data_IF_668244316963
#
_entry.id   IF_668244316963
#
_cell.length_a   1.000
_cell.length_b   1.000
_cell.length_c   1.000
_cell.angle_alpha   90.00
_cell.angle_beta   90.00
_cell.angle_gamma   90.00
#
_symmetry.space_group_name_H-M   'P 1'
#
loop_
_entity.id
_entity.type
_entity.pdbx_description
1 polymer ?
#
# COMPACT_ATOMS: atom_id res chain seq x y z
N UNK A 1 -9.14 19.48 -22.54
CA UNK A 1 -10.47 20.15 -21.59
C UNK A 1 -11.33 19.70 -21.79
N UNK A 2 -11.56 18.64 -22.57
CA UNK A 2 -13.31 17.92 -22.90
C UNK A 2 -13.50 16.91 -21.17
N UNK A 3 -12.43 16.53 -20.86
CA UNK A 3 -13.05 15.54 -20.01
C UNK A 3 -13.84 16.29 -18.75
N UNK A 4 -14.67 16.13 -18.05
CA UNK A 4 -15.12 15.90 -16.68
C UNK A 4 -14.12 16.23 -15.35
N UNK A 5 -13.93 16.85 -14.75
CA UNK A 5 -13.46 17.11 -13.08
C UNK A 5 -13.78 15.44 -12.93
N UNK A 6 -14.67 14.98 -12.21
CA UNK A 6 -15.77 14.13 -11.97
C UNK A 6 -16.73 13.71 -12.92
N UNK A 7 -17.07 12.60 -13.07
CA UNK A 7 -18.61 12.00 -13.52
C UNK A 7 -19.91 12.23 -12.99
N UNK A 8 -19.33 13.05 -11.45
CA UNK A 8 -20.96 13.03 -10.73
C UNK A 8 -21.92 14.22 -11.24
N UNK A 9 -21.42 15.25 -12.08
CA UNK A 9 -21.92 16.13 -12.98
C UNK A 9 -22.68 15.65 -14.13
N UNK A 10 -22.73 14.21 -14.57
CA UNK A 10 -23.60 13.77 -15.83
C UNK A 10 -24.98 13.57 -15.44
N UNK A 11 -25.25 13.42 -13.82
CA UNK A 11 -26.70 12.76 -13.56
C UNK A 11 -26.24 11.32 -12.66
N UNK A 12 -27.65 11.38 -11.75
CA UNK A 12 -27.24 10.56 -11.20
C UNK A 12 -27.07 8.69 -11.90
N UNK A 13 -27.48 8.10 -12.70
CA UNK A 13 -27.50 7.17 -12.78
C UNK A 13 -26.02 6.93 -14.17
N UNK A 14 -25.52 8.18 -14.69
CA UNK A 14 -24.21 7.94 -15.39
C UNK A 14 -22.87 8.34 -14.12
N UNK A 15 -23.00 8.81 -12.98
CA UNK A 15 -21.85 8.79 -12.10
C UNK A 15 -21.84 7.74 -11.80
N UNK A 16 -22.96 6.59 -11.03
CA UNK A 16 -22.58 5.55 -10.90
C UNK A 16 -21.99 4.47 -12.18
N UNK A 17 -22.30 4.54 -13.07
CA UNK A 17 -21.76 3.66 -14.16
C UNK A 17 -20.72 4.56 -15.06
N UNK A 18 -19.95 5.27 -14.65
CA UNK A 18 -18.77 6.08 -15.16
C UNK A 18 -17.85 6.22 -14.02
N UNK A 19 -18.09 5.98 -12.90
CA UNK A 19 -17.04 5.55 -11.85
C UNK A 19 -15.62 4.78 -12.34
N UNK A 20 -14.62 5.20 -12.27
CA UNK A 20 -13.37 4.57 -12.38
C UNK A 20 -12.91 4.69 -14.13
N UNK A 21 -13.69 5.53 -14.69
CA UNK A 21 -13.15 5.96 -15.83
C UNK A 21 -11.96 7.46 -15.63
N UNK A 22 -11.17 7.13 -17.53
CA UNK A 22 -10.34 8.30 -16.73
C UNK A 22 -11.13 9.99 -16.95
N UNK A 23 -10.74 10.46 -16.28
CA UNK A 23 -11.27 11.93 -15.98
C UNK A 23 -10.19 13.31 -16.21
N UNK A 24 -10.37 14.51 -15.72
CA UNK A 24 -9.24 15.52 -16.00
C UNK A 24 -7.95 15.41 -15.51
N UNK A 25 -8.36 14.68 -13.96
CA UNK A 25 -7.46 14.91 -12.61
C UNK A 25 -6.45 13.50 -12.90
N UNK A 26 -7.20 12.39 -13.44
CA UNK A 26 -6.33 11.40 -13.86
C UNK A 26 -5.40 11.57 -15.04
N UNK A 27 -5.38 12.05 -16.28
CA UNK A 27 -4.85 12.84 -17.43
C UNK A 27 -3.57 13.86 -17.12
N UNK A 28 -4.32 14.85 -15.76
CA UNK A 28 -2.98 15.46 -14.97
C UNK A 28 -2.01 14.86 -14.32
N UNK A 29 -2.72 13.86 -13.60
CA UNK A 29 -1.84 12.97 -12.92
C UNK A 29 -0.72 12.26 -14.05
N UNK A 30 -1.53 11.80 -14.80
CA UNK A 30 -0.18 10.85 -15.75
C UNK A 30 0.32 11.88 -16.27
N UNK A 31 0.03 13.33 -16.64
CA UNK A 31 1.18 14.15 -17.65
C UNK A 31 2.28 14.15 -16.53
N UNK A 32 2.17 14.42 -15.11
CA UNK A 32 2.94 15.22 -14.03
C UNK A 32 3.81 13.92 -14.08
N UNK A 33 3.55 13.04 -13.61
CA UNK A 33 4.31 11.54 -13.74
C UNK A 33 5.08 10.80 -14.77
N UNK A 34 4.46 11.30 -16.25
CA UNK A 34 5.71 11.39 -17.20
C UNK A 34 6.56 12.41 -17.15
N UNK A 35 6.04 13.62 -16.78
CA UNK A 35 7.11 14.23 -16.90
C UNK A 35 8.53 14.19 -15.93
N UNK A 36 7.95 13.68 -14.76
CA UNK A 36 8.85 13.39 -13.42
C UNK A 36 9.74 12.00 -14.04
N UNK A 37 9.37 11.40 -14.92
CA UNK A 37 10.36 10.03 -15.34
C UNK A 37 11.24 10.81 -16.46
N UNK A 38 10.85 11.75 -17.38
CA UNK A 38 11.44 12.43 -18.33
C UNK A 38 12.83 13.13 -17.63
N UNK A 39 12.21 13.80 -16.42
CA UNK A 39 13.11 14.49 -15.51
C UNK A 39 14.06 13.26 -14.49
N UNK A 40 14.11 11.99 -14.75
CA UNK A 40 15.07 11.20 -13.59
C UNK A 40 16.34 10.82 -14.43
N UNK A 41 17.50 10.49 -14.06
CA UNK A 41 18.69 10.44 -13.93
C UNK A 41 18.69 9.39 -15.28
N UNK A 42 18.24 8.46 -15.58
CA UNK A 42 17.77 7.21 -16.52
C UNK A 42 17.86 7.75 -17.61
N UNK A 43 16.82 9.25 -17.71
CA UNK A 43 16.18 9.85 -19.35
C UNK A 43 17.26 10.85 -19.43
N UNK A 44 17.54 11.67 -18.25
CA UNK A 44 18.11 13.22 -18.41
C UNK A 44 19.22 12.84 -17.54
N UNK A 45 20.18 12.64 -18.84
CA UNK A 45 21.73 12.19 -18.47
C UNK A 45 22.58 13.29 -18.69
N UNK A 46 21.73 14.58 -19.03
CA UNK A 46 22.93 16.12 -19.04
C UNK A 46 22.68 16.38 -17.54
N UNK A 47 21.63 16.03 -17.12
CA UNK A 47 21.10 16.79 -15.38
C UNK A 47 20.40 17.96 -15.67
N UNK A 48 19.59 18.15 -17.04
CA UNK A 48 18.68 19.51 -17.22
C UNK A 48 17.65 20.03 -16.79
N UNK A 49 17.66 20.89 -15.52
CA UNK A 49 17.19 21.05 -15.02
C UNK A 49 16.13 21.48 -15.06
N UNK A 50 15.34 22.06 -15.92
CA UNK A 50 14.33 22.60 -16.81
C UNK A 50 13.34 21.43 -16.61
N UNK A 51 13.93 19.92 -17.01
CA UNK A 51 12.93 19.12 -17.09
C UNK A 51 12.38 18.46 -15.36
N UNK A 52 13.05 19.22 -14.52
CA UNK A 52 12.77 18.50 -13.07
C UNK A 52 11.50 20.05 -12.92
N UNK A 53 12.21 21.85 -13.28
CA UNK A 53 10.64 22.26 -13.04
C UNK A 53 9.43 21.84 -14.16
N UNK A 54 9.75 21.31 -14.77
CA UNK A 54 8.64 21.43 -15.52
C UNK A 54 7.77 19.98 -14.75
N UNK A 55 8.02 19.18 -14.47
CA UNK A 55 7.66 17.99 -13.34
C UNK A 55 6.95 18.55 -12.61
N UNK A 56 7.50 19.60 -11.62
CA UNK A 56 6.98 20.28 -10.84
C UNK A 56 5.97 21.59 -11.09
N UNK A 57 5.88 22.35 -11.95
CA UNK A 57 4.98 22.52 -12.61
C UNK A 57 3.59 21.70 -12.79
N UNK A 58 4.13 20.89 -13.39
CA UNK A 58 3.30 20.26 -13.62
C UNK A 58 2.09 19.07 -12.47
N UNK A 59 2.98 18.69 -11.36
CA UNK A 59 2.83 18.35 -10.18
C UNK A 59 2.01 19.28 -9.49
N UNK A 60 2.53 20.58 -9.59
CA UNK A 60 1.39 21.56 -9.14
C UNK A 60 0.10 21.83 -9.39
N UNK A 61 0.31 21.64 -10.39
CA UNK A 61 -1.48 21.52 -11.31
C UNK A 61 -2.19 20.80 -10.68
N UNK A 62 -1.36 19.11 -10.35
CA UNK A 62 -2.54 18.19 -10.40
C UNK A 62 -2.76 18.74 -8.80
N UNK A 63 -1.77 18.95 -8.30
CA UNK A 63 -2.45 19.50 -6.30
C UNK A 63 -3.45 20.51 -6.47
N UNK A 64 -3.59 21.65 -7.01
CA UNK A 64 -4.47 22.50 -7.26
C UNK A 64 -5.62 21.89 -7.44
N UNK A 65 -5.41 21.51 -8.45
CA UNK A 65 -7.27 20.68 -9.43
C UNK A 65 -7.65 19.56 -8.17
N UNK A 66 -6.82 18.73 -7.40
CA UNK A 66 -7.67 18.25 -7.05
C UNK A 66 -8.03 18.62 -5.62
N UNK A 67 -7.39 19.67 -5.09
CA UNK A 67 -8.16 20.28 -3.50
C UNK A 67 -9.09 21.05 -4.37
N UNK A 68 -8.90 21.76 -5.56
CA UNK A 68 -10.43 22.62 -5.94
C UNK A 68 -11.83 21.61 -6.32
N UNK A 69 -11.27 19.94 -6.49
CA UNK A 69 -12.46 18.91 -6.40
C UNK A 69 -12.52 18.42 -5.04
N UNK A 70 -12.18 19.06 -3.95
CA UNK A 70 -11.96 18.57 -2.39
C UNK A 70 -11.32 17.34 -2.56
N UNK A 71 -10.39 16.41 -3.23
CA UNK A 71 -9.45 15.64 -2.92
C UNK A 71 -8.66 16.19 -1.91
N UNK A 72 -8.10 15.46 -0.85
CA UNK A 72 -6.99 15.28 0.01
C UNK A 72 -6.87 14.18 0.51
N UNK A 73 -5.43 14.27 1.25
CA UNK A 73 -4.37 13.09 2.19
C UNK A 73 -5.49 12.60 3.31
N UNK A 74 -5.78 11.66 3.12
CA UNK A 74 -6.36 10.98 3.88
C UNK A 74 -5.45 9.73 5.20
N UNK A 75 -6.37 8.92 6.49
CA UNK A 75 -5.25 8.36 6.91
C UNK A 75 -4.80 7.48 6.00
N UNK A 76 -3.45 6.94 5.80
CA UNK A 76 -2.60 5.96 5.44
C UNK A 76 -3.50 4.60 5.22
N UNK A 77 -4.31 4.45 6.23
CA UNK A 77 -5.19 3.10 6.22
C UNK A 77 -6.44 3.01 5.15
N UNK A 78 -6.90 4.35 4.81
CA UNK A 78 -8.19 4.36 4.12
C UNK A 78 -8.46 3.96 2.75
N UNK A 79 -6.58 3.68 1.95
CA UNK A 79 -6.52 3.07 1.06
C UNK A 79 -6.41 1.63 1.12
N UNK A 80 -7.06 0.96 2.66
CA UNK A 80 -7.41 -0.53 2.18
C UNK A 80 -8.91 -0.86 2.71
N UNK A 81 -8.81 -2.45 2.68
CA UNK A 81 -10.30 -2.58 2.23
C UNK A 81 -11.33 -2.22 1.08
N UNK A 82 -12.30 -2.75 1.53
CA UNK A 82 -13.63 -3.15 0.25
C UNK A 82 -13.70 -1.74 -0.30
N UNK A 83 -13.68 -0.60 0.92
CA UNK A 83 -14.45 0.81 0.30
C UNK A 83 -12.96 1.48 -0.42
N UNK A 84 -11.20 1.28 -0.27
CA UNK A 84 -10.83 2.20 -0.46
C UNK A 84 -11.04 2.70 -2.15
N UNK A 85 -11.65 2.69 -2.90
CA UNK A 85 -11.84 3.18 -4.15
C UNK A 85 -12.72 4.80 -3.56
N UNK A 86 -13.48 4.75 -2.85
CA UNK A 86 -14.06 6.09 -2.14
C UNK A 86 -13.43 6.92 -0.86
N UNK A 87 -11.65 6.71 -0.78
CA UNK A 87 -11.23 7.15 0.44
C UNK A 87 -10.69 8.65 -0.69
N UNK A 88 -10.70 10.24 -0.23
CA UNK A 88 -10.51 11.22 -0.64
C UNK A 88 -9.42 11.53 -1.72
N UNK A 89 -8.04 10.20 -1.32
CA UNK A 89 -6.72 10.67 -1.78
C UNK A 89 -6.80 9.64 -3.20
N UNK A 90 -7.57 8.95 -3.50
CA UNK A 90 -8.05 8.56 -4.58
C UNK A 90 -8.20 9.42 -5.75
N UNK A 91 -7.13 9.33 -7.60
CA UNK A 91 -6.92 10.41 -8.39
C UNK A 91 -8.26 9.38 -9.52
N UNK A 92 -7.42 7.96 -9.32
CA UNK A 92 -8.15 6.95 -10.26
C UNK A 92 -7.86 5.54 -9.71
N UNK A 93 -9.21 4.64 -9.74
CA UNK A 93 -8.47 3.51 -9.23
C UNK A 93 -9.31 2.66 -10.32
N UNK A 94 -8.95 1.63 -10.74
CA UNK A 94 -9.27 -0.02 -11.44
C UNK A 94 -10.22 -0.37 -10.15
N UNK A 95 -11.90 -0.39 -10.33
CA UNK A 95 -12.57 -1.09 -10.10
C UNK A 95 -12.78 -2.57 -10.34
N UNK A 96 -12.82 -3.15 -8.93
CA UNK A 96 -13.46 -4.88 -9.49
C UNK A 96 -14.14 -4.99 -8.87
N UNK A 97 -15.05 -6.18 -9.06
CA UNK A 97 -16.24 -6.83 -8.21
C UNK A 97 -15.78 -7.10 -6.79
N UNK A 98 -16.65 -7.47 -5.60
CA UNK A 98 -16.45 -7.91 -4.39
C UNK A 98 -15.40 -9.37 -4.60
N UNK A 99 -14.12 -9.11 -4.15
CA UNK A 99 -13.30 -10.26 -4.90
C UNK A 99 -12.25 -10.79 -3.49
N UNK A 100 -12.36 -11.76 -2.79
CA UNK A 100 -11.70 -12.35 -1.87
C UNK A 100 -9.83 -12.89 -2.24
N UNK A 101 -9.66 -13.23 -3.39
CA UNK A 101 -8.80 -13.84 -4.34
C UNK A 101 -7.29 -12.79 -3.46
N UNK A 102 -7.33 -11.90 -3.24
CA UNK A 102 -6.13 -11.39 -2.85
C UNK A 102 -6.00 -11.46 -0.75
N UNK A 103 -6.30 -11.64 -0.30
CA UNK A 103 -6.83 -12.09 0.62
C UNK A 103 -6.29 -13.93 0.88
N UNK A 104 -6.57 -14.55 -0.16
CA UNK A 104 -7.14 -15.93 0.23
C UNK A 104 -5.27 -15.88 -0.60
N UNK A 105 -4.75 -14.89 -1.22
CA UNK A 105 -2.98 -15.59 -1.90
C UNK A 105 -2.21 -14.70 -0.72
N UNK A 106 -2.75 -13.85 -0.10
CA UNK A 106 -1.36 -13.26 0.93
C UNK A 106 -1.86 -13.72 2.13
N UNK A 107 -3.00 -13.96 2.68
CA UNK A 107 -3.17 -14.67 4.53
C UNK A 107 -1.53 -15.35 4.76
N UNK A 108 -1.59 -15.41 6.27
CA UNK A 108 -0.40 -16.93 6.22
C UNK A 108 -0.79 -18.04 6.74
N UNK A 109 0.30 -19.01 5.92
CA UNK A 109 0.15 -20.18 5.63
C UNK A 109 -0.17 -20.85 6.87
N UNK A 110 -0.29 -21.96 7.19
CA UNK A 110 -1.22 -22.40 8.50
C UNK A 110 -2.86 -21.66 8.89
N UNK A 111 -3.18 -21.01 8.38
CA UNK A 111 -4.74 -20.15 8.64
C UNK A 111 -5.09 -21.37 6.98
N UNK A 112 -6.35 -21.60 7.28
CA UNK A 112 -7.70 -22.44 6.92
C UNK A 112 -7.29 -21.96 5.11
N UNK A 113 -7.23 -22.59 4.32
CA UNK A 113 -7.01 -21.40 3.19
C UNK A 113 -5.89 -20.26 2.63
N UNK A 114 -5.05 -20.15 3.52
CA UNK A 114 -3.99 -18.82 3.29
C UNK A 114 -3.01 -19.44 2.79
N UNK A 115 -2.78 -18.95 1.87
CA UNK A 115 -1.56 -19.01 0.85
C UNK A 115 -0.28 -18.48 0.78
N UNK A 116 -0.08 -17.40 2.01
CA UNK A 116 1.44 -16.98 2.17
C UNK A 116 1.68 -16.39 1.14
N UNK A 117 1.52 -15.96 -0.02
CA UNK A 117 1.90 -15.61 -1.64
C UNK A 117 2.64 -14.75 -1.55
N UNK A 118 2.59 -13.28 -0.62
CA UNK A 118 4.33 -12.43 -0.76
C UNK A 118 4.33 -12.17 0.57
N UNK A 119 5.61 -12.56 0.83
CA UNK A 119 6.12 -12.53 2.23
C UNK A 119 7.42 -11.29 1.97
N UNK A 120 7.02 -10.43 3.08
CA UNK A 120 8.46 -8.92 3.01
C UNK A 120 9.69 -9.55 3.06
N UNK A 121 10.64 -8.97 2.55
CA UNK A 121 11.90 -9.11 2.80
C UNK A 121 12.68 -8.35 4.23
N UNK A 122 13.70 -9.14 4.90
CA UNK A 122 14.32 -8.30 5.49
C UNK A 122 14.58 -7.10 5.01
N UNK A 123 15.21 -6.69 4.35
CA UNK A 123 15.76 -5.18 3.75
C UNK A 123 14.68 -4.44 3.54
N UNK A 124 13.46 -5.02 3.33
CA UNK A 124 12.07 -3.67 3.42
C UNK A 124 11.81 -3.32 4.98
N UNK A 125 12.13 -4.52 5.68
CA UNK A 125 11.95 -4.27 7.79
C UNK A 125 12.87 -3.53 7.92
N UNK A 126 13.70 -3.44 7.08
CA UNK A 126 14.90 -2.57 7.92
C UNK A 126 15.44 -1.21 7.29
N UNK A 127 14.32 -1.10 6.20
CA UNK A 127 14.18 0.28 5.79
C UNK A 127 13.10 1.24 6.87
N UNK A 128 12.53 0.57 7.19
CA UNK A 128 11.35 1.24 8.65
C UNK A 128 12.73 2.07 9.50
N UNK A 129 12.35 3.46 9.51
CA UNK A 129 13.30 3.92 10.58
C UNK A 129 12.55 4.09 11.67
N UNK A 130 13.45 3.93 12.74
CA UNK A 130 12.83 4.49 14.04
C UNK A 130 12.13 5.38 14.43
N UNK A 131 10.77 5.69 14.67
CA UNK A 131 10.33 6.73 14.78
C UNK A 131 10.53 8.01 15.51
N UNK A 132 11.05 7.82 16.85
CA UNK A 132 11.74 8.76 17.71
C UNK A 132 12.62 9.61 17.19
N UNK A 133 13.49 9.00 16.20
CA UNK A 133 14.96 9.62 15.94
C UNK A 133 14.96 9.80 14.11
N UNK A 134 13.89 9.13 13.44
CA UNK A 134 14.49 9.10 11.99
C UNK A 134 15.27 8.42 11.41
N UNK A 135 15.93 7.37 11.68
CA UNK A 135 17.10 7.02 11.68
C UNK A 135 16.83 5.59 11.52
N UNK A 136 17.48 4.98 10.56
CA UNK A 136 17.90 3.32 10.26
C UNK A 136 18.41 2.53 11.64
N UNK A 137 17.50 1.08 11.68
CA UNK A 137 18.39 0.34 13.17
C UNK A 137 19.66 0.53 13.09
N UNK A 138 20.33 0.29 12.31
CA UNK A 138 21.66 0.00 12.31
C UNK A 138 22.75 1.60 12.11
N UNK A 139 21.78 2.56 12.73
CA UNK A 139 22.59 4.22 12.34
C UNK A 139 22.62 4.71 14.06
N UNK A 140 23.96 4.93 14.43
CA UNK A 140 24.62 5.28 15.91
C UNK A 140 23.65 6.20 16.62
N UNK A 141 22.94 5.90 17.48
CA UNK A 141 22.29 6.54 18.20
C UNK A 141 20.59 6.66 17.69
N UNK A 142 20.19 5.34 16.67
CA UNK A 142 18.86 5.23 16.24
C UNK A 142 17.89 5.00 17.69
N UNK A 143 18.63 4.45 18.57
CA UNK A 143 17.35 3.94 19.73
C UNK A 143 17.01 2.43 19.50
N UNK A 144 17.64 1.66 18.63
CA UNK A 144 16.94 0.14 18.50
C UNK A 144 17.15 -1.03 19.20
N UNK A 145 16.70 -1.65 19.68
CA UNK A 145 16.60 -2.58 20.33
C UNK A 145 16.58 -4.14 20.36
N UNK A 146 17.66 -4.63 19.78
CA UNK A 146 17.73 -6.09 18.95
C UNK A 146 16.69 -7.43 20.14
N UNK A 147 16.52 -6.81 20.99
CA UNK A 147 15.94 -7.92 22.33
C UNK A 147 14.06 -7.71 22.07
N UNK A 148 14.32 -6.31 21.35
CA UNK A 148 12.47 -5.91 20.66
C UNK A 148 12.73 -5.48 19.78
N UNK A 149 12.87 -6.15 18.50
CA UNK A 149 13.36 -5.39 17.00
C UNK A 149 12.11 -4.40 15.94
N UNK A 150 10.90 -5.02 16.47
CA UNK A 150 9.94 -4.02 16.00
C UNK A 150 9.12 -3.13 17.18
N UNK A 151 9.70 -3.10 18.12
CA UNK A 151 9.17 -1.67 19.18
C UNK A 151 9.99 -0.48 18.45
N UNK A 152 8.85 0.63 18.53
CA UNK A 152 9.18 2.30 18.32
C UNK A 152 9.86 2.32 16.65
N UNK A 153 9.15 1.61 15.57
CA UNK A 153 9.27 1.90 14.27
C UNK A 153 8.37 2.92 13.73
N UNK A 154 8.68 3.45 12.43
CA UNK A 154 7.85 3.82 11.75
C UNK A 154 6.42 3.10 11.75
N UNK A 155 5.26 3.74 12.15
CA UNK A 155 4.13 3.53 12.49
C UNK A 155 3.83 2.24 11.25
N UNK A 156 3.92 2.77 9.68
CA UNK A 156 3.15 1.75 8.38
C UNK A 156 4.17 0.98 8.39
N UNK A 157 5.58 0.52 9.40
CA UNK A 157 5.82 -0.98 9.51
C UNK A 157 4.52 -2.15 10.56
N UNK A 158 3.84 -1.81 10.96
CA UNK A 158 2.96 -2.12 11.60
C UNK A 158 1.54 -2.58 11.12
N UNK A 159 1.59 -1.37 10.02
CA UNK A 159 0.56 -1.86 8.89
C UNK A 159 0.65 -2.17 7.94
N UNK A 160 1.79 -2.52 7.75
CA UNK A 160 2.25 -3.01 6.06
C UNK A 160 2.76 -4.69 6.35
N UNK A 161 3.54 -4.55 7.74
CA UNK A 161 4.20 -6.35 8.11
C UNK A 161 4.02 -6.95 9.10
N UNK A 162 3.02 -7.96 8.87
CA UNK A 162 3.17 -8.98 9.90
C UNK A 162 4.25 -10.07 10.69
N UNK A 163 4.80 -10.09 11.79
CA UNK A 163 5.24 -10.57 12.21
C UNK A 163 5.54 -11.30 13.39
N UNK A 164 6.10 -12.67 13.84
CA UNK A 164 6.44 -13.63 14.76
C UNK A 164 5.87 -12.80 16.49
N UNK A 165 4.30 -13.57 16.24
CA UNK A 165 4.20 -13.56 17.18
C UNK A 165 2.64 -11.93 17.29
N UNK A 166 2.41 -12.08 16.02
CA UNK A 166 0.88 -10.73 15.83
C UNK A 166 -0.10 -11.80 16.42
N UNK A 167 -0.95 -11.20 17.12
CA UNK A 167 -2.53 -11.56 17.33
C UNK A 167 -3.55 -11.21 16.81
N UNK A 168 -3.54 -10.02 16.09
CA UNK A 168 -4.41 -9.51 15.33
C UNK A 168 -4.37 -9.70 13.88
N UNK A 169 -3.32 -10.25 13.09
CA UNK A 169 -3.23 -10.56 11.55
C UNK A 169 -3.03 -12.02 11.50
N UNK A 170 -3.80 -12.28 10.43
CA UNK A 170 -4.97 -12.96 10.47
C UNK A 170 -4.73 -13.91 11.59
N UNK A 171 -5.24 -13.87 12.76
CA UNK A 171 -4.98 -15.03 13.66
C UNK A 171 -5.78 -16.50 13.55
N UNK A 172 -5.90 -16.99 14.20
CA UNK A 172 -6.35 -18.39 14.07
C UNK A 172 -6.85 -18.55 15.38
N UNK A 173 -8.28 -18.03 15.98
CA UNK A 173 -9.17 -18.58 17.31
C UNK A 173 -8.55 -17.93 17.96
N UNK A 174 -7.78 -16.45 17.61
CA UNK A 174 -7.13 -15.40 18.53
C UNK A 174 -5.37 -15.61 19.09
N UNK A 175 -4.78 -16.46 18.33
CA UNK A 175 -3.82 -17.23 18.50
C UNK A 175 -2.43 -16.65 18.16
N UNK A 176 -1.16 -16.26 18.30
CA UNK A 176 -0.11 -15.70 18.11
C UNK A 176 -0.05 -15.86 16.51
N UNK A 177 0.63 -15.50 15.49
CA UNK A 177 1.73 -16.10 14.18
C UNK A 177 2.77 -16.29 14.66
N UNK A 178 2.94 -17.62 14.80
CA UNK A 178 4.23 -18.42 14.85
C UNK A 178 5.08 -18.78 13.78
N UNK A 179 6.00 -18.11 13.02
CA UNK A 179 6.53 -17.62 11.65
C UNK A 179 7.84 -18.24 11.81
N UNK A 180 8.40 -18.43 12.95
CA UNK A 180 9.72 -19.36 12.88
C UNK A 180 9.43 -20.59 12.42
N UNK A 181 11.14 -21.52 12.73
CA UNK A 181 11.03 -22.36 11.80
C UNK A 181 10.42 -23.77 12.86
N UNK A 182 9.72 -24.46 12.52
CA UNK A 182 8.74 -25.16 13.03
C UNK A 182 7.42 -24.86 13.83
N UNK A 183 6.78 -23.65 13.71
CA UNK A 183 5.56 -22.84 13.86
C UNK A 183 4.83 -23.60 12.94
N UNK A 184 3.49 -22.81 13.65
CA UNK A 184 2.45 -22.82 12.72
C UNK A 184 2.08 -22.15 11.45
N UNK A 185 2.71 -21.30 11.05
CA UNK A 185 3.11 -20.39 10.35
C UNK A 185 4.25 -20.32 9.46
N UNK A 186 5.35 -20.90 9.94
CA UNK A 186 6.84 -20.79 9.34
C UNK A 186 7.33 -22.31 9.00
N UNK A 187 8.57 -22.30 8.13
CA UNK A 187 8.98 -23.67 7.54
C UNK A 187 9.08 -24.31 8.53
N UNK A 188 8.53 -25.56 8.34
CA UNK A 188 8.99 -26.26 6.93
C UNK A 188 7.49 -26.44 6.33
N UNK A 189 6.09 -25.65 7.01
CA UNK A 189 5.01 -25.96 5.94
C UNK A 189 5.54 -25.58 4.91
N UNK A 190 4.94 -26.16 3.64
CA UNK A 190 4.81 -25.84 2.40
C UNK A 190 3.84 -24.32 1.75
N UNK A 191 4.63 -23.33 1.59
CA UNK A 191 3.90 -22.29 1.25
C UNK A 191 4.48 -21.67 2.11
N UNK A 192 4.74 -22.04 3.83
CA UNK A 192 4.97 -20.67 4.69
C UNK A 192 6.04 -19.85 4.26
N UNK A 193 5.91 -18.56 4.79
CA UNK A 193 6.97 -17.43 4.76
C UNK A 193 8.33 -18.28 4.57
N UNK A 194 9.24 -17.39 3.40
CA UNK A 194 10.65 -18.23 3.59
C UNK A 194 11.60 -16.96 4.01
N UNK A 195 10.99 -15.89 5.24
CA UNK A 195 11.48 -14.76 5.86
C UNK A 195 10.97 -14.20 6.87
N UNK A 196 10.11 -15.11 7.61
CA UNK A 196 9.47 -14.76 8.54
C UNK A 196 8.28 -13.89 8.78
N UNK A 197 8.27 -13.14 7.80
CA UNK A 197 7.51 -12.26 7.74
C UNK A 197 6.06 -12.61 6.84
N UNK A 198 4.97 -11.83 7.11
CA UNK A 198 3.80 -12.28 5.84
C UNK A 198 3.47 -10.51 5.42
N UNK A 199 2.57 -10.18 4.59
CA UNK A 199 1.73 -9.07 4.08
C UNK A 199 0.96 -8.50 4.91
N UNK A 200 0.79 -7.72 5.37
CA UNK A 200 -0.52 -7.31 5.89
C UNK A 200 -0.98 -5.93 4.59
N UNK A 201 -0.33 -5.42 4.42
CA UNK A 201 -0.51 -4.02 3.51
C UNK A 201 -1.49 -4.50 2.31
N UNK A 202 -2.99 -3.77 2.48
CA UNK A 202 -3.86 -4.24 1.05
C UNK A 202 -4.95 -5.40 1.57
N UNK A 203 -4.38 -6.11 2.76
CA UNK A 203 -5.30 -7.08 2.98
C UNK A 203 -6.56 -6.77 4.32
N UNK A 204 -7.47 -6.95 4.00
CA UNK A 204 -9.14 -6.92 4.62
C UNK A 204 -8.28 -8.20 6.06
N UNK A 205 -8.15 -7.89 7.18
CA UNK A 205 -8.17 -9.21 7.88
C UNK A 205 -9.45 -9.52 8.64
N UNK A 206 -10.62 -9.14 7.99
CA UNK A 206 -11.81 -9.40 7.96
C UNK A 206 -12.71 -10.26 7.21
N UNK A 207 -11.81 -10.60 5.76
CA UNK A 207 -12.25 -11.19 4.37
C UNK A 207 -12.34 -12.62 4.90
N UNK A 208 -13.19 -13.13 4.43
CA UNK A 208 -13.15 -14.53 4.62
C UNK A 208 -13.02 -15.53 3.86
N UNK A 209 -12.02 -16.13 3.69
CA UNK A 209 -11.35 -17.01 2.22
C UNK A 209 -11.64 -18.42 2.35
N UNK A 210 -12.46 -19.00 3.39
CA UNK A 210 -12.96 -20.37 3.20
C UNK A 210 -13.33 -20.88 1.78
N UNK A 211 -13.76 -19.78 0.75
CA UNK A 211 -14.08 -19.74 -0.30
C UNK A 211 -13.21 -18.88 -1.14
N UNK A 212 -12.96 -18.78 -2.41
CA UNK A 212 -12.25 -18.27 -2.98
C UNK A 212 -13.79 -17.43 -4.18
N UNK A 213 -14.08 -16.10 -4.64
CA UNK A 213 -14.71 -15.40 -5.37
C UNK A 213 -14.70 -14.87 -6.79
#
# INVERSE_FOLDING_TARGET
DKLPVDYSTLGDDAAANETGRVNKLTVLALKARTLLYEASPLFNTTGDKELYHKAAVASKVVIDECEKAGLKLGKYSDLWGSNNWQAKEVIFARRVGSQNGFEYNNYPRGLENGNGGNCPTQTLVDAYEIQKTGKLWNEEGSGYNAANPYAGRDPRFAMTIAVNGEKKWPSYNGEALETYYGGKNGEPIVGATPTGYYLKKYCDGSVNISSVN
#
